data_IF_187244055871
#
_entry.id   IF_187244055871
#
_cell.length_a   1.000
_cell.length_b   1.000
_cell.length_c   1.000
_cell.angle_alpha   90.00
_cell.angle_beta   90.00
_cell.angle_gamma   90.00
#
_symmetry.space_group_name_H-M   'P 1'
#
loop_
_entity.id
_entity.type
_entity.pdbx_description
1 polymer ?
#
# COMPACT_ATOMS: atom_id res chain seq x y z
N UNK A 1 -0.09 -35.61 35.63
CA UNK A 1 -1.05 -34.59 34.85
C UNK A 1 -1.73 -35.37 33.97
N UNK A 2 -3.12 -35.59 34.09
CA UNK A 2 -3.98 -36.23 33.32
C UNK A 2 -4.07 -35.59 31.90
N UNK A 3 -4.39 -36.79 31.00
CA UNK A 3 -4.13 -36.38 29.79
C UNK A 3 -5.77 -35.62 28.74
N UNK A 4 -6.29 -35.65 29.79
CA UNK A 4 -7.94 -34.89 30.02
C UNK A 4 -7.79 -33.76 29.98
N UNK A 5 -6.37 -33.53 30.74
CA UNK A 5 -6.44 -31.61 31.08
C UNK A 5 -5.84 -30.79 30.49
N UNK A 6 -4.89 -31.63 29.08
CA UNK A 6 -4.01 -31.25 27.60
C UNK A 6 -5.19 -31.22 26.98
N UNK A 7 -6.07 -32.30 26.61
CA UNK A 7 -7.16 -32.02 25.46
C UNK A 7 -8.56 -30.97 26.25
N UNK A 8 -8.51 -30.01 27.29
CA UNK A 8 -9.01 -29.34 27.93
C UNK A 8 -8.15 -27.85 27.23
N UNK A 9 -7.14 -27.69 27.63
CA UNK A 9 -6.53 -26.64 27.89
C UNK A 9 -5.68 -26.20 26.38
N UNK A 10 -5.24 -26.89 25.19
CA UNK A 10 -4.84 -27.06 23.83
C UNK A 10 -6.19 -26.02 23.10
N UNK A 11 -7.85 -26.20 22.85
CA UNK A 11 -8.32 -25.47 22.08
C UNK A 11 -7.95 -23.84 23.02
N UNK A 12 -8.17 -23.50 24.16
CA UNK A 12 -8.11 -22.53 24.67
C UNK A 12 -7.10 -21.90 24.37
N UNK A 13 -5.78 -22.69 24.82
CA UNK A 13 -4.62 -21.31 24.40
C UNK A 13 -4.49 -21.35 22.72
N UNK A 14 -4.86 -21.96 21.53
CA UNK A 14 -5.17 -22.11 20.15
C UNK A 14 -5.71 -20.67 20.43
N UNK A 15 -7.62 -20.94 20.97
CA UNK A 15 -8.47 -19.59 20.67
C UNK A 15 -7.81 -18.39 21.19
N UNK A 16 -6.76 -18.55 21.93
CA UNK A 16 -5.75 -17.16 22.13
C UNK A 16 -4.72 -16.65 21.58
N UNK A 17 -4.54 -17.54 20.46
CA UNK A 17 -3.63 -17.67 19.47
C UNK A 17 -3.77 -16.94 18.31
N UNK A 18 -4.82 -16.98 18.20
CA UNK A 18 -5.82 -16.48 16.67
C UNK A 18 -6.07 -16.11 17.25
N UNK A 19 -5.62 -14.81 17.00
CA UNK A 19 -5.57 -13.33 17.41
C UNK A 19 -7.19 -12.94 16.63
N UNK A 20 -7.83 -12.38 16.97
CA UNK A 20 -9.07 -11.47 16.63
C UNK A 20 -8.89 -11.66 14.96
N UNK A 21 -9.98 -11.82 14.12
CA UNK A 21 -10.09 -11.05 12.75
C UNK A 21 -9.75 -9.78 12.56
N UNK A 22 -7.92 -9.34 12.37
CA UNK A 22 -8.42 -7.67 12.51
C UNK A 22 -9.79 -7.02 11.92
N UNK A 23 -10.47 -6.33 12.52
CA UNK A 23 -11.23 -5.53 12.44
C UNK A 23 -10.62 -5.15 11.29
N UNK A 24 -11.76 -4.92 10.17
CA UNK A 24 -11.91 -4.59 8.76
C UNK A 24 -11.18 -3.13 9.05
N UNK A 25 -9.75 -3.33 8.27
CA UNK A 25 -8.64 -1.86 8.69
C UNK A 25 -9.63 -1.09 8.26
N UNK A 26 -9.95 0.43 8.57
CA UNK A 26 -10.62 1.16 8.44
C UNK A 26 -9.75 2.12 7.39
N UNK A 27 -10.33 1.64 6.10
CA UNK A 27 -9.70 2.45 5.02
C UNK A 27 -8.86 4.13 5.20
N UNK A 28 -7.73 4.71 5.44
CA UNK A 28 -7.89 5.92 5.54
C UNK A 28 -8.51 6.31 4.39
N UNK A 29 -9.93 7.21 4.24
CA UNK A 29 -10.45 7.92 3.50
C UNK A 29 -9.10 8.79 2.47
N UNK A 30 -8.38 9.09 3.27
CA UNK A 30 -7.86 9.93 2.72
C UNK A 30 -6.12 9.92 2.88
N UNK A 31 -5.03 10.16 1.74
CA UNK A 31 -3.42 10.01 2.11
C UNK A 31 -2.71 11.71 2.26
N UNK A 32 -1.59 12.16 2.49
CA UNK A 32 -0.89 13.29 2.14
C UNK A 32 -0.29 13.36 0.59
N UNK A 33 0.08 13.71 0.23
CA UNK A 33 0.50 13.59 -1.59
C UNK A 33 1.11 14.99 -1.57
N UNK A 34 2.44 15.02 -1.64
CA UNK A 34 3.43 16.03 -2.48
C UNK A 34 2.85 16.39 -4.01
N UNK A 35 2.33 17.33 -4.62
CA UNK A 35 1.28 17.46 -5.50
C UNK A 35 1.96 18.80 -6.67
N UNK A 36 2.49 18.34 -7.47
CA UNK A 36 3.10 19.50 -8.73
C UNK A 36 2.01 20.27 -8.71
N UNK A 37 1.92 21.37 -8.17
CA UNK A 37 0.37 22.02 -8.70
C UNK A 37 0.81 23.31 -9.96
N UNK A 38 1.90 23.72 -10.01
CA UNK A 38 2.57 24.60 -10.94
C UNK A 38 3.96 24.29 -11.60
N UNK A 39 4.75 24.61 -12.16
CA UNK A 39 6.53 24.46 -12.36
C UNK A 39 7.29 24.81 -11.12
N UNK A 40 7.81 24.20 -10.66
CA UNK A 40 8.47 24.47 -8.94
C UNK A 40 7.98 24.65 -8.11
N UNK A 41 6.68 24.57 -7.96
CA UNK A 41 5.99 24.16 -6.72
C UNK A 41 5.24 23.01 -6.67
N UNK A 42 5.19 22.85 -5.26
CA UNK A 42 4.37 21.71 -4.67
C UNK A 42 3.79 21.83 -3.81
N UNK A 43 2.90 21.56 -3.53
CA UNK A 43 1.93 21.54 -2.23
C UNK A 43 1.54 20.07 -1.90
N UNK A 44 1.97 19.98 -0.40
CA UNK A 44 0.99 19.10 0.28
C UNK A 44 0.03 19.06 0.61
N UNK A 45 -0.86 17.86 0.07
CA UNK A 45 -2.57 18.18 0.28
C UNK A 45 -3.00 17.01 0.61
N UNK A 46 -4.06 16.46 1.01
CA UNK A 46 -4.76 15.96 1.34
C UNK A 46 -5.43 15.24 0.03
N UNK A 47 -5.64 13.76 -0.18
CA UNK A 47 -5.92 13.32 -1.60
C UNK A 47 -6.57 11.88 -1.25
N UNK A 48 -8.12 11.63 -1.29
CA UNK A 48 -8.73 10.72 -1.40
C UNK A 48 -8.29 9.31 -1.63
N UNK A 49 -7.81 8.47 -0.86
CA UNK A 49 -7.33 6.95 -1.39
C UNK A 49 -8.66 6.43 -2.41
N UNK A 50 -7.90 5.92 -3.74
CA UNK A 50 -8.93 6.00 -4.90
C UNK A 50 -9.37 4.50 -4.78
N UNK A 51 -10.15 4.48 -5.38
CA UNK A 51 -10.67 2.93 -4.98
C UNK A 51 -10.60 2.21 -6.15
N UNK A 52 -9.76 0.73 -5.67
CA UNK A 52 -9.08 0.02 -6.87
C UNK A 52 -9.61 -0.78 -7.22
N UNK A 53 -9.99 -1.17 -8.65
CA UNK A 53 -10.40 -2.03 -9.63
C UNK A 53 -10.31 -3.56 -9.06
N UNK A 54 -10.47 -4.71 -9.78
CA UNK A 54 -10.15 -6.13 -9.73
C UNK A 54 -8.84 -6.41 -10.23
N UNK A 55 -8.39 -5.68 -10.61
CA UNK A 55 -6.67 -5.91 -11.06
C UNK A 55 -5.84 -4.98 -10.89
N UNK A 56 -5.96 -4.39 -9.92
CA UNK A 56 -5.18 -2.90 -9.05
C UNK A 56 -4.30 -3.57 -7.63
N UNK A 57 -3.74 -3.26 -6.95
CA UNK A 57 -2.89 -3.15 -5.94
C UNK A 57 -3.19 -1.71 -5.27
N UNK A 58 -3.64 -1.76 -3.83
CA UNK A 58 -2.90 -0.78 -3.53
C UNK A 58 -2.17 -0.55 -2.12
N UNK A 59 -0.92 0.29 -2.50
CA UNK A 59 -0.04 0.24 -1.16
C UNK A 59 0.32 1.30 -0.61
N UNK A 60 0.41 0.96 0.67
CA UNK A 60 0.83 2.08 1.89
C UNK A 60 2.44 2.27 1.51
N UNK A 61 2.71 3.78 0.54
CA UNK A 61 4.10 4.17 0.26
C UNK A 61 4.71 4.49 1.27
N UNK A 62 5.86 3.91 1.59
CA UNK A 62 6.81 4.11 3.10
C UNK A 62 8.11 4.88 2.32
N UNK A 63 8.38 5.05 1.13
CA UNK A 63 9.22 5.81 0.49
C UNK A 63 9.21 5.78 -0.57
N UNK A 64 9.86 6.94 -1.66
CA UNK A 64 9.96 7.05 -3.02
C UNK A 64 11.12 7.50 -3.36
N UNK A 65 12.12 7.40 -4.32
CA UNK A 65 13.26 8.22 -4.79
C UNK A 65 12.82 9.34 -5.62
N UNK A 66 13.83 9.77 -5.98
CA UNK A 66 13.66 11.49 -6.32
C UNK A 66 14.27 10.80 -8.00
N UNK A 67 13.87 11.15 -9.20
CA UNK A 67 14.66 10.73 -10.00
C UNK A 67 14.89 12.20 -10.85
N UNK A 68 15.70 12.45 -11.99
CA UNK A 68 16.00 13.24 -13.28
C UNK A 68 14.88 13.54 -13.56
N UNK A 69 14.30 12.25 -14.31
CA UNK A 69 12.56 12.97 -15.02
C UNK A 69 11.81 13.48 -13.69
N UNK A 70 11.54 13.18 -12.46
CA UNK A 70 11.01 14.64 -11.98
C UNK A 70 10.79 15.33 -11.43
N UNK A 71 12.33 15.61 -11.54
CA UNK A 71 13.51 17.33 -12.08
C UNK A 71 13.04 17.73 -13.27
N UNK A 72 12.72 17.07 -14.34
CA UNK A 72 12.48 17.77 -15.37
C UNK A 72 10.95 18.16 -15.53
N UNK A 73 10.55 16.63 -15.03
CA UNK A 73 8.74 17.57 -14.66
C UNK A 73 8.68 19.10 -14.10
N UNK A 74 8.99 19.10 -12.98
CA UNK A 74 8.78 19.94 -11.76
C UNK A 74 9.58 21.15 -12.35
N UNK A 75 10.42 20.89 -13.34
CA UNK A 75 11.09 22.80 -14.18
C UNK A 75 9.88 23.31 -14.80
N UNK A 76 9.57 22.76 -15.58
CA UNK A 76 8.58 23.20 -16.56
C UNK A 76 7.22 22.59 -17.73
N UNK A 77 7.34 21.50 -16.74
CA UNK A 77 5.69 20.57 -17.41
C UNK A 77 6.02 20.04 -18.71
N UNK A 78 7.14 19.70 -19.37
CA UNK A 78 6.96 19.05 -20.20
C UNK A 78 6.06 18.15 -20.82
N UNK A 79 5.84 17.28 -20.13
CA UNK A 79 4.56 16.05 -20.32
C UNK A 79 3.23 16.62 -20.06
N UNK A 80 2.81 18.30 -19.63
CA UNK A 80 1.70 18.76 -19.29
C UNK A 80 0.43 18.17 -18.11
N UNK A 81 1.02 17.53 -17.49
CA UNK A 81 0.50 16.87 -15.93
C UNK A 81 -0.03 17.35 -15.24
N UNK A 82 0.35 18.20 -14.95
CA UNK A 82 0.39 19.43 -13.42
C UNK A 82 -1.73 19.74 -13.75
N UNK A 83 -2.71 19.52 -12.61
CA UNK A 83 -1.55 19.08 -11.11
C UNK A 83 -1.23 17.40 -11.57
N UNK A 84 -0.61 17.19 -10.70
CA UNK A 84 0.55 15.45 -10.86
C UNK A 84 0.89 15.61 -9.44
N UNK A 85 0.74 14.27 -9.19
CA UNK A 85 1.69 13.53 -7.99
C UNK A 85 2.58 13.00 -8.79
N UNK A 86 4.00 13.30 -8.43
CA UNK A 86 5.08 12.33 -8.67
C UNK A 86 5.92 11.71 -7.94
N UNK A 87 6.16 11.05 -8.27
CA UNK A 87 7.11 9.42 -7.48
C UNK A 87 6.81 8.09 -8.74
N UNK A 88 7.94 7.91 -9.14
CA UNK A 88 7.51 6.73 -10.26
C UNK A 88 8.61 5.95 -9.82
N UNK A 89 9.35 5.49 -8.40
CA UNK A 89 10.01 4.97 -7.60
C UNK A 89 9.87 4.77 -6.49
N UNK A 90 8.76 4.07 -6.16
CA UNK A 90 8.11 3.77 -4.89
C UNK A 90 8.65 2.26 -4.40
N UNK A 91 8.32 2.40 -3.21
CA UNK A 91 8.43 1.69 -1.95
C UNK A 91 7.44 1.41 -0.64
N UNK A 92 6.81 0.04 -0.52
CA UNK A 92 6.10 0.14 0.52
C UNK A 92 5.45 -1.34 0.75
N UNK A 93 4.16 -0.93 1.29
CA UNK A 93 3.54 -2.47 1.68
C UNK A 93 1.47 -2.36 1.24
N UNK A 94 1.77 -3.68 0.29
CA UNK A 94 0.52 -3.92 0.12
C UNK A 94 -0.40 -4.23 1.37
N UNK A 95 -1.64 -3.22 1.28
CA UNK A 95 -2.58 -3.24 1.84
C UNK A 95 -4.27 -3.35 0.90
N UNK A 96 -4.07 -3.49 0.18
CA UNK A 96 -4.98 -4.04 -0.67
C UNK A 96 -4.71 -4.60 -1.89
N UNK A 97 -5.28 -6.03 -2.31
CA UNK A 97 -5.14 -6.67 -4.00
C UNK A 97 -6.78 -6.89 -4.16
N UNK A 98 -6.46 -6.43 -5.50
CA UNK A 98 -7.37 -6.72 -6.39
C UNK A 98 -7.87 -8.23 -6.37
N UNK A 99 -9.59 -8.53 -6.46
CA UNK A 99 -9.54 -9.84 -6.73
C UNK A 99 -8.67 -11.05 -7.52
N UNK A 100 -8.35 -10.01 -9.17
CA UNK A 100 -7.76 -11.29 -10.09
C UNK A 100 -6.15 -11.16 -9.56
N UNK A 101 -5.69 -10.14 -8.74
CA UNK A 101 -4.36 -10.17 -8.34
C UNK A 101 -3.90 -11.66 -7.58
N UNK A 102 -2.83 -12.24 -8.25
CA UNK A 102 -2.22 -13.74 -7.66
C UNK A 102 -1.16 -13.12 -7.17
N UNK A 103 -0.31 -13.10 -8.86
CA UNK A 103 1.03 -13.35 -8.50
C UNK A 103 1.95 -11.52 -8.81
N UNK A 104 3.17 -11.72 -8.65
CA UNK A 104 3.98 -10.74 -9.05
C UNK A 104 4.31 -10.98 -10.66
N UNK A 105 5.16 -10.18 -10.84
CA UNK A 105 5.69 -9.82 -12.74
C UNK A 105 6.55 -11.31 -12.69
N UNK A 106 6.84 -12.14 -11.79
CA UNK A 106 8.05 -12.78 -12.10
C UNK A 106 7.28 -14.54 -11.61
N UNK A 107 5.81 -14.24 -11.18
CA UNK A 107 4.60 -15.35 -10.78
C UNK A 107 5.21 -15.65 -9.97
N UNK A 108 5.76 -15.23 -8.68
CA UNK A 108 5.67 -15.28 -7.50
C UNK A 108 4.33 -15.12 -6.22
N UNK A 109 3.64 -15.42 -5.87
CA UNK A 109 2.28 -15.16 -4.94
C UNK A 109 2.36 -14.05 -4.53
N UNK A 110 1.48 -13.25 -4.48
CA UNK A 110 2.00 -11.96 -2.96
C UNK A 110 0.06 -12.28 -2.40
N UNK A 111 0.45 -11.30 -1.26
CA UNK A 111 -0.24 -11.28 -0.07
C UNK A 111 -0.51 -9.70 0.01
N UNK A 112 -1.65 -9.35 1.08
CA UNK A 112 -1.45 -7.98 2.43
C UNK A 112 -0.09 -8.23 2.72
N UNK A 113 0.25 -7.04 3.31
CA UNK A 113 1.55 -7.12 4.01
C UNK A 113 2.83 -7.46 3.11
N UNK A 114 2.62 -8.11 2.48
CA UNK A 114 3.95 -8.39 1.59
C UNK A 114 4.53 -6.72 1.31
N UNK A 115 6.29 -6.43 1.15
CA UNK A 115 6.76 -5.49 1.16
C UNK A 115 7.10 -5.26 -1.12
N UNK A 116 6.67 -4.24 -1.33
CA UNK A 116 7.12 -3.83 -2.82
C UNK A 116 8.15 -2.76 -2.49
N UNK A 117 9.14 -2.92 -3.99
CA UNK A 117 9.92 -2.12 -4.93
C UNK A 117 9.48 -1.64 -5.91
N UNK A 118 9.60 -1.29 -6.74
CA UNK A 118 9.09 -0.83 -7.92
C UNK A 118 10.98 -0.37 -8.73
#
# INVERSE_FOLDING_TARGET
MDERQIADFVPKVLSTVQGSPAAPEEKPGMARVAMLTAPRRFEVKEFPIPEIGDDDILVKVEGAGVCGTDVYEWKSDPFGYIPLVLGHEGTGEIVRLGKNVKCDTQGRPIQVGDKLVT
#
